data_IF_202471545135
#
_entry.id   IF_202471545135
#
_cell.length_a   1.000
_cell.length_b   1.000
_cell.length_c   1.000
_cell.angle_alpha   90.00
_cell.angle_beta   90.00
_cell.angle_gamma   90.00
#
_symmetry.space_group_name_H-M   'P 1'
#
loop_
_entity.id
_entity.type
_entity.pdbx_description
1 polymer ?
#
# COMPACT_ATOMS: atom_id res chain seq x y z
N UNK A 1 -7.39 16.24 3.32
CA UNK A 1 -7.40 16.00 1.86
C UNK A 1 -6.03 15.46 1.30
N UNK A 2 -5.49 14.28 0.97
CA UNK A 2 -4.26 13.93 0.77
C UNK A 2 -4.44 13.61 -0.86
N UNK A 3 -3.20 13.81 -1.46
CA UNK A 3 -2.76 13.46 -2.97
C UNK A 3 -1.98 12.40 -2.99
N UNK A 4 -1.72 11.15 -3.64
CA UNK A 4 -1.19 10.76 -3.48
C UNK A 4 -1.10 9.63 -5.14
N UNK A 5 0.27 9.31 -5.32
CA UNK A 5 0.12 8.23 -6.65
C UNK A 5 1.40 7.45 -7.18
N UNK A 6 1.47 6.22 -7.80
CA UNK A 6 2.46 5.21 -8.07
C UNK A 6 3.41 6.69 -8.29
N UNK A 7 4.84 5.37 -8.40
CA UNK A 7 6.15 6.43 -8.69
C UNK A 7 6.20 5.98 -10.14
N UNK A 8 5.23 5.56 -11.20
CA UNK A 8 5.26 5.93 -12.61
C UNK A 8 4.13 7.09 -12.98
N UNK A 9 3.46 7.76 -11.88
CA UNK A 9 1.77 8.48 -12.25
C UNK A 9 1.14 8.01 -13.31
N UNK A 10 0.70 6.77 -13.46
CA UNK A 10 -0.30 6.17 -14.04
C UNK A 10 -1.67 5.73 -13.46
N UNK A 11 -0.97 5.29 -12.02
CA UNK A 11 -2.34 5.20 -10.65
C UNK A 11 -2.34 6.52 -9.95
N UNK A 12 -3.34 6.98 -10.21
CA UNK A 12 -3.41 8.59 -8.82
C UNK A 12 -4.35 8.64 -8.07
N UNK A 13 -5.01 8.63 -6.52
CA UNK A 13 -5.42 8.97 -5.82
C UNK A 13 -5.83 9.81 -5.08
N UNK A 14 -6.76 9.36 -3.81
CA UNK A 14 -6.83 10.70 -3.32
C UNK A 14 -7.65 10.00 -1.89
N UNK A 15 -7.32 10.90 -0.59
CA UNK A 15 -8.17 10.59 0.46
C UNK A 15 -8.66 11.73 1.23
N UNK A 16 -10.03 11.03 1.15
CA UNK A 16 -10.92 12.62 1.84
C UNK A 16 -11.41 12.42 3.19
N UNK A 17 -9.98 12.15 4.37
CA UNK A 17 -10.47 11.82 5.18
C UNK A 17 -9.44 11.73 6.21
N UNK A 18 -9.29 11.50 7.64
CA UNK A 18 -8.40 11.81 8.70
C UNK A 18 -7.67 10.55 8.77
N UNK A 19 -5.98 10.28 8.77
CA UNK A 19 -4.88 9.32 8.93
C UNK A 19 -5.53 8.62 10.58
N UNK A 20 -5.98 7.20 10.35
CA UNK A 20 -5.89 6.64 11.47
C UNK A 20 -5.15 6.15 12.63
N UNK A 21 -3.62 6.01 11.60
CA UNK A 21 -2.67 5.21 12.33
C UNK A 21 -1.31 5.10 11.13
N UNK A 22 -0.51 5.29 11.56
CA UNK A 22 1.12 5.28 11.15
C UNK A 22 1.68 4.19 11.48
N UNK A 23 1.78 3.05 11.03
CA UNK A 23 2.16 1.67 11.06
C UNK A 23 3.74 1.43 10.27
N UNK A 24 4.28 1.47 11.44
CA UNK A 24 6.29 0.34 11.06
C UNK A 24 6.01 -1.10 11.10
N UNK A 25 5.48 -1.73 9.77
CA UNK A 25 5.60 -3.23 9.88
C UNK A 25 6.98 -3.98 9.86
N UNK A 26 7.37 -4.55 10.92
CA UNK A 26 8.45 -5.35 10.76
C UNK A 26 8.23 -7.12 10.85
N UNK A 27 7.04 -7.40 10.02
CA UNK A 27 6.77 -8.67 10.02
C UNK A 27 7.91 -9.46 8.45
N UNK A 28 8.28 -10.30 8.58
CA UNK A 28 8.84 -11.17 7.33
C UNK A 28 8.28 -10.86 5.92
N UNK A 29 6.90 -10.77 5.58
CA UNK A 29 6.47 -11.09 4.70
C UNK A 29 7.01 -9.20 3.83
N UNK A 30 6.26 -7.71 5.00
CA UNK A 30 6.29 -6.72 4.54
C UNK A 30 8.00 -6.25 4.27
N UNK A 31 8.94 -6.93 5.09
CA UNK A 31 10.68 -6.44 4.82
C UNK A 31 11.02 -7.09 3.45
N UNK A 32 10.31 -8.72 3.28
CA UNK A 32 11.06 -9.07 2.11
C UNK A 32 10.02 -8.18 0.98
N UNK A 33 8.74 -8.17 0.88
CA UNK A 33 7.81 -7.59 -0.38
C UNK A 33 9.19 -5.96 -0.41
N UNK A 34 9.75 -5.41 0.25
CA UNK A 34 9.97 -3.94 0.46
C UNK A 34 11.56 -3.50 0.47
N UNK A 35 11.79 -4.93 0.52
CA UNK A 35 13.45 -4.87 0.25
C UNK A 35 14.13 -3.92 1.33
N UNK A 36 13.64 -3.89 2.73
CA UNK A 36 13.93 -3.07 3.82
C UNK A 36 13.81 -3.32 5.17
N UNK A 37 14.17 -2.81 5.63
CA UNK A 37 13.97 -3.19 7.45
C UNK A 37 12.79 -3.49 8.06
N UNK A 38 11.58 -2.52 7.65
CA UNK A 38 10.50 -2.49 7.57
C UNK A 38 9.44 -1.71 6.31
N UNK A 39 8.35 -1.78 6.60
CA UNK A 39 7.35 -0.96 5.50
C UNK A 39 6.97 -0.07 6.35
N UNK A 40 6.09 1.26 5.96
CA UNK A 40 5.54 2.50 6.50
C UNK A 40 4.24 2.25 5.54
N UNK A 41 3.03 1.89 6.76
CA UNK A 41 1.40 1.67 6.21
C UNK A 41 1.37 3.10 6.47
N UNK A 42 -0.12 3.83 6.05
CA UNK A 42 -1.11 4.68 6.47
C UNK A 42 -2.07 4.16 6.64
N UNK A 43 -2.90 4.11 7.41
CA UNK A 43 -4.60 3.59 7.68
C UNK A 43 -5.50 4.60 7.31
N UNK A 44 -6.50 4.47 6.73
CA UNK A 44 -7.65 5.08 6.49
C UNK A 44 -8.91 4.17 6.17
N UNK A 45 -10.13 5.23 6.14
CA UNK A 45 -11.32 4.35 5.96
C UNK A 45 -11.24 4.52 4.63
N UNK A 46 -12.08 2.95 4.16
CA UNK A 46 -11.55 2.61 2.78
C UNK A 46 -13.19 3.95 1.82
N UNK A 47 -13.93 4.23 2.95
CA UNK A 47 -15.16 5.30 2.41
C UNK A 47 -14.46 6.81 2.14
N UNK A 48 -13.01 6.96 2.69
CA UNK A 48 -11.93 7.82 2.23
C UNK A 48 -11.47 8.50 1.75
N UNK A 49 -10.99 6.60 0.51
CA UNK A 49 -10.04 6.56 -0.19
C UNK A 49 -10.75 6.61 -1.60
N UNK A 50 -9.89 7.07 -2.43
CA UNK A 50 -10.92 7.36 -3.85
C UNK A 50 -9.57 7.22 -4.95
N UNK A 51 -9.80 5.93 -5.95
CA UNK A 51 -8.98 6.14 -7.06
C UNK A 51 -9.14 6.88 -8.40
N UNK A 52 -8.67 8.12 -8.39
CA UNK A 52 -8.94 8.96 -9.12
C UNK A 52 -7.93 8.96 -11.26
N UNK A 53 -7.32 8.39 -10.66
CA UNK A 53 -7.06 7.58 -12.73
C UNK A 53 -5.72 6.61 -12.27
N UNK A 54 -6.19 5.65 -13.64
CA UNK A 54 -5.31 4.34 -13.29
C UNK A 54 -6.12 2.99 -12.90
N UNK A 55 -5.64 2.12 -13.35
CA UNK A 55 -6.51 1.12 -13.21
C UNK A 55 -5.10 -0.17 -12.30
N UNK A 56 -6.14 -0.56 -10.90
CA UNK A 56 -5.33 -1.79 -9.74
C UNK A 56 -5.28 -3.02 -10.37
N UNK A 57 -4.62 -3.77 -10.03
CA UNK A 57 -4.38 -5.15 -9.88
C UNK A 57 -4.19 -5.49 -8.33
N UNK A 58 -4.84 -7.00 -8.55
CA UNK A 58 -4.43 -7.66 -7.35
C UNK A 58 -3.90 -8.80 -7.04
N UNK A 59 -3.30 -9.24 -6.14
CA UNK A 59 -2.49 -10.28 -6.18
C UNK A 59 -2.55 -10.55 -4.51
N UNK A 60 -2.40 -12.11 -4.27
CA UNK A 60 -2.84 -12.68 -2.90
C UNK A 60 -1.06 -12.41 -2.76
N UNK A 61 -0.61 -12.04 -1.20
CA UNK A 61 0.52 -12.36 -0.72
C UNK A 61 0.24 -13.39 0.92
N UNK A 62 1.14 -14.31 0.84
CA UNK A 62 1.03 -14.47 1.89
C UNK A 62 2.80 -14.89 2.84
N UNK A 63 3.38 -15.19 3.71
CA UNK A 63 4.29 -15.65 3.94
C UNK A 63 4.96 -16.85 3.74
N UNK A 64 4.14 -17.69 2.94
CA UNK A 64 4.56 -18.37 2.51
C UNK A 64 4.05 -18.76 0.78
N UNK A 65 3.52 -17.74 0.58
CA UNK A 65 3.88 -17.55 -1.07
C UNK A 65 4.80 -17.85 -1.65
N UNK A 66 4.72 -19.33 -2.44
CA UNK A 66 5.86 -20.00 -2.98
C UNK A 66 6.59 -18.95 -4.08
N UNK A 67 7.38 -18.33 -3.86
CA UNK A 67 8.52 -17.53 -4.95
C UNK A 67 9.03 -18.32 -5.87
N UNK A 68 8.44 -18.68 -7.61
CA UNK A 68 9.15 -19.34 -8.43
C UNK A 68 10.15 -19.24 -8.26
N UNK A 69 11.34 -20.44 -7.94
CA UNK A 69 12.91 -20.59 -8.50
C UNK A 69 12.63 -20.07 -10.19
#
# INVERSE_FOLDING_TARGET
MFLGNCNCGNVQFKVDGDVKRIVNCHCNLCRKMNGSAFSTYVVVLESDFKLTSGSLSFFDVSENAHIPK
#
